data_IF_450384843843
#
_entry.id   IF_450384843843
#
_cell.length_a   1.000
_cell.length_b   1.000
_cell.length_c   1.000
_cell.angle_alpha   90.00
_cell.angle_beta   90.00
_cell.angle_gamma   90.00
#
_symmetry.space_group_name_H-M   'P 1'
#
loop_
_entity.id
_entity.type
_entity.pdbx_description
1 polymer ?
#
# COMPACT_ATOMS: atom_id res chain seq x y z
N UNK A 1 16.88 64.49 3.39
CA UNK A 1 15.26 64.32 3.44
C UNK A 1 14.73 62.75 3.20
N UNK A 2 15.83 62.05 2.76
CA UNK A 2 15.40 60.37 2.15
C UNK A 2 16.37 59.43 2.61
N UNK A 3 16.58 59.72 4.25
CA UNK A 3 16.82 58.22 4.99
C UNK A 3 16.07 57.51 5.57
N UNK A 4 14.63 57.98 5.84
CA UNK A 4 13.79 57.69 7.03
C UNK A 4 13.00 56.95 6.69
N UNK A 5 12.41 56.72 5.14
CA UNK A 5 11.89 55.38 3.95
C UNK A 5 12.20 54.32 4.05
N UNK A 6 13.41 53.74 3.33
CA UNK A 6 13.75 53.05 3.67
C UNK A 6 14.14 51.69 4.74
N UNK A 7 14.04 52.60 6.02
CA UNK A 7 14.34 51.83 6.80
C UNK A 7 13.06 50.84 7.80
N UNK A 8 11.94 52.06 7.31
CA UNK A 8 10.75 51.46 7.81
C UNK A 8 10.03 50.26 6.89
N UNK A 9 9.98 50.20 5.63
CA UNK A 9 9.99 48.71 5.00
C UNK A 9 10.78 47.79 5.04
N UNK A 10 11.66 47.61 5.31
CA UNK A 10 12.41 46.54 5.74
C UNK A 10 11.95 46.04 7.11
N UNK A 11 11.74 46.88 7.91
CA UNK A 11 10.93 46.29 9.18
C UNK A 11 9.50 45.90 9.51
N UNK A 12 9.11 46.45 8.13
CA UNK A 12 7.66 45.79 8.53
C UNK A 12 7.40 44.60 7.17
N UNK A 13 8.45 44.34 6.22
CA UNK A 13 8.34 43.03 5.63
C UNK A 13 9.03 42.02 6.75
N UNK A 14 10.25 42.46 7.77
CA UNK A 14 10.54 41.02 9.04
C UNK A 14 9.61 41.22 9.67
N UNK A 15 8.71 41.75 10.14
CA UNK A 15 7.48 42.02 11.12
C UNK A 15 6.82 40.82 10.57
N UNK A 16 6.06 41.16 9.41
CA UNK A 16 5.50 40.12 8.53
C UNK A 16 5.99 38.91 8.09
N UNK A 17 6.85 38.38 8.08
CA UNK A 17 8.34 37.11 7.73
C UNK A 17 7.67 36.29 9.60
N UNK A 18 8.08 37.39 10.41
CA UNK A 18 8.39 36.86 11.75
C UNK A 18 6.78 36.31 12.50
N UNK A 19 5.23 37.08 11.65
CA UNK A 19 4.30 36.49 12.18
C UNK A 19 3.68 35.76 11.21
N UNK A 20 3.97 35.20 10.24
CA UNK A 20 3.52 34.19 9.30
C UNK A 20 4.25 33.24 10.46
N UNK A 21 5.48 32.80 10.68
CA UNK A 21 6.76 31.90 10.96
C UNK A 21 5.83 31.84 12.33
N UNK A 22 5.44 32.32 13.32
CA UNK A 22 5.00 32.31 14.60
C UNK A 22 3.49 31.24 14.58
N UNK A 23 2.73 31.97 13.54
CA UNK A 23 1.67 31.29 13.17
C UNK A 23 1.61 29.82 12.72
N UNK A 24 2.62 29.26 11.78
CA UNK A 24 2.83 27.80 11.87
C UNK A 24 3.52 26.92 12.57
N UNK A 25 4.20 27.69 13.77
CA UNK A 25 4.98 26.41 14.34
C UNK A 25 3.45 26.49 15.30
N UNK A 26 2.72 27.62 16.06
CA UNK A 26 1.79 27.36 16.64
C UNK A 26 0.60 26.23 16.15
N UNK A 27 0.65 26.37 15.03
CA UNK A 27 -0.17 25.30 14.20
C UNK A 27 0.00 24.04 13.87
N UNK A 28 0.97 23.64 13.54
CA UNK A 28 2.17 22.49 13.80
C UNK A 28 1.86 21.66 15.49
N UNK A 29 1.93 22.65 16.57
CA UNK A 29 2.14 22.05 17.83
C UNK A 29 0.58 21.80 18.16
N UNK A 30 -0.44 22.68 17.77
CA UNK A 30 -2.11 22.40 17.92
C UNK A 30 -2.25 20.82 17.57
N UNK A 31 -1.94 20.35 16.00
CA UNK A 31 -1.99 19.36 15.54
C UNK A 31 -1.55 18.10 15.70
N UNK A 32 0.04 18.10 16.46
CA UNK A 32 0.56 17.07 17.17
C UNK A 32 0.13 17.23 18.25
N UNK A 33 -0.47 17.79 19.14
CA UNK A 33 -1.07 17.66 20.30
C UNK A 33 -2.62 16.94 20.01
N UNK A 34 -2.70 17.27 19.11
CA UNK A 34 -4.21 16.79 18.94
C UNK A 34 -4.37 15.46 18.69
N UNK A 35 -3.71 14.65 17.88
CA UNK A 35 -3.26 13.99 16.75
C UNK A 35 -3.06 12.63 18.23
N UNK A 36 -1.61 13.14 19.26
CA UNK A 36 -0.88 12.52 20.07
C UNK A 36 -2.46 12.21 21.58
N UNK A 37 -3.01 13.40 21.38
CA UNK A 37 -3.89 13.11 23.10
C UNK A 37 -5.15 13.02 22.93
N UNK A 38 -5.67 13.59 21.45
CA UNK A 38 -6.92 13.47 21.48
C UNK A 38 -7.56 11.94 19.78
N UNK A 39 -6.65 11.74 19.39
CA UNK A 39 -6.18 10.96 18.42
C UNK A 39 -7.43 9.81 18.20
N UNK A 40 -8.21 9.63 17.11
CA UNK A 40 -9.18 8.64 16.47
C UNK A 40 -8.23 7.55 15.66
N UNK A 41 -7.21 7.53 15.32
CA UNK A 41 -6.95 6.52 14.44
C UNK A 41 -6.38 5.08 15.14
N UNK A 42 -6.25 5.11 16.35
CA UNK A 42 -6.25 3.30 16.45
C UNK A 42 -6.74 3.10 17.17
N UNK A 43 -8.24 3.69 17.75
CA UNK A 43 -9.40 3.07 17.29
C UNK A 43 -10.38 2.52 16.11
N UNK A 44 -10.09 3.69 15.59
CA UNK A 44 -10.80 3.24 13.79
C UNK A 44 -9.79 2.14 12.96
N UNK A 45 -8.70 2.09 13.77
CA UNK A 45 -7.70 0.33 13.62
C UNK A 45 -8.28 -0.86 14.12
N UNK A 46 -8.50 -0.48 15.26
CA UNK A 46 -9.13 -1.59 16.14
C UNK A 46 -10.24 -2.24 15.30
N UNK A 47 -11.15 -0.89 15.03
CA UNK A 47 -12.13 -1.79 14.36
C UNK A 47 -12.49 -2.05 12.90
N UNK A 48 -11.29 -1.70 12.35
CA UNK A 48 -11.27 -1.98 10.66
C UNK A 48 -10.89 -3.59 10.70
N UNK A 49 -9.43 -3.43 11.52
CA UNK A 49 -8.73 -4.80 12.12
C UNK A 49 -9.45 -6.09 12.53
N UNK A 50 -9.83 -5.54 13.87
CA UNK A 50 -10.55 -6.38 14.49
C UNK A 50 -12.11 -7.64 14.72
N UNK A 51 -13.22 -5.83 13.74
CA UNK A 51 -14.61 -6.60 13.60
C UNK A 51 -14.54 -6.32 12.60
N UNK A 52 -13.58 -6.06 10.99
CA UNK A 52 -13.93 -6.46 10.03
C UNK A 52 -13.00 -7.70 8.97
N UNK A 53 -11.54 -7.12 9.87
CA UNK A 53 -10.62 -8.05 9.21
C UNK A 53 -10.19 -8.09 7.57
N UNK A 54 -9.55 -8.91 7.25
CA UNK A 54 -9.05 -9.15 5.74
C UNK A 54 -10.41 -8.66 5.15
N UNK A 55 -9.75 -7.78 3.72
CA UNK A 55 -11.25 -7.50 3.41
C UNK A 55 -10.59 -7.11 1.40
N UNK A 56 -10.20 -8.05 1.25
CA UNK A 56 -9.93 -8.29 -0.51
C UNK A 56 -11.40 -7.90 -1.64
N UNK A 57 -11.32 -7.16 -1.92
CA UNK A 57 -11.71 -6.27 -2.81
C UNK A 57 -12.87 -7.48 -3.62
N UNK A 58 -14.39 -6.87 -3.34
CA UNK A 58 -14.87 -7.95 -3.73
C UNK A 58 -15.52 -9.35 -2.62
N UNK A 59 -14.89 -8.99 -1.85
CA UNK A 59 -15.33 -10.19 -0.57
C UNK A 59 -16.42 -9.08 0.18
N UNK A 60 -17.10 -9.96 1.12
CA UNK A 60 -18.25 -9.71 2.00
C UNK A 60 -17.63 -8.49 3.33
N UNK A 61 -16.23 -8.52 3.10
CA UNK A 61 -15.51 -7.91 4.40
C UNK A 61 -15.46 -6.45 3.79
N UNK A 62 -14.72 -5.92 2.65
CA UNK A 62 -14.66 -5.22 1.84
C UNK A 62 -15.89 -4.48 1.49
N UNK A 63 -17.24 -5.26 1.62
CA UNK A 63 -18.37 -4.05 1.47
C UNK A 63 -18.52 -3.65 2.92
N UNK A 64 -18.32 -4.56 3.94
CA UNK A 64 -18.10 -4.13 5.67
C UNK A 64 -17.79 -2.86 5.37
N UNK A 65 -16.53 -2.80 4.82
CA UNK A 65 -15.19 -1.45 5.41
C UNK A 65 -15.92 -0.43 4.57
N UNK A 66 -16.54 -0.48 3.54
CA UNK A 66 -17.42 0.49 2.66
C UNK A 66 -18.29 1.09 3.74
N UNK A 67 -18.98 0.29 4.13
CA UNK A 67 -20.16 1.16 5.08
C UNK A 67 -19.70 1.85 6.01
N UNK A 68 -18.72 1.13 6.58
CA UNK A 68 -17.91 1.44 7.86
C UNK A 68 -17.25 2.71 7.64
N UNK A 69 -16.59 2.71 6.79
CA UNK A 69 -15.50 3.61 6.53
C UNK A 69 -16.47 5.60 6.14
N UNK A 70 -18.19 5.24 5.16
CA UNK A 70 -19.05 5.90 4.67
C UNK A 70 -19.27 6.89 6.51
N UNK A 71 -20.21 5.61 6.91
CA UNK A 71 -20.46 6.13 8.71
C UNK A 71 -20.09 6.79 9.25
N UNK A 72 -18.24 6.16 9.28
CA UNK A 72 -17.68 7.13 9.97
C UNK A 72 -17.02 8.35 9.45
N UNK A 73 -16.99 8.48 8.24
CA UNK A 73 -16.94 10.42 7.62
C UNK A 73 -18.33 10.62 7.60
N UNK A 74 -19.42 10.42 8.03
CA UNK A 74 -20.43 11.04 8.04
C UNK A 74 -20.86 11.79 9.50
N UNK A 75 -20.11 11.06 10.17
CA UNK A 75 -20.04 10.67 11.77
C UNK A 75 -18.99 12.37 11.72
N UNK A 76 -17.99 12.97 11.32
CA UNK A 76 -17.22 13.85 11.67
C UNK A 76 -17.82 15.39 10.92
N UNK A 77 -19.29 15.30 10.42
CA UNK A 77 -20.00 16.32 9.86
C UNK A 77 -19.25 16.95 9.02
N UNK A 78 -18.77 15.92 7.53
CA UNK A 78 -17.98 16.72 6.66
C UNK A 78 -19.79 17.41 5.71
N UNK A 79 -18.60 18.13 4.61
CA UNK A 79 -19.40 18.90 3.96
C UNK A 79 -20.35 18.24 2.80
N UNK A 80 -19.52 17.04 1.85
CA UNK A 80 -19.75 15.82 1.50
C UNK A 80 -19.67 14.75 2.03
N UNK A 81 -20.39 13.64 1.70
CA UNK A 81 -19.67 12.52 1.86
C UNK A 81 -20.36 11.71 0.95
N UNK A 82 -19.67 10.48 -0.15
CA UNK A 82 -20.36 9.73 -1.16
C UNK A 82 -19.80 8.77 -1.57
N UNK A 83 -20.00 7.38 -2.00
CA UNK A 83 -19.27 6.29 -2.43
C UNK A 83 -19.35 6.73 -3.85
N UNK A 84 -18.61 6.68 -4.72
CA UNK A 84 -18.38 6.48 -6.22
C UNK A 84 -18.47 4.83 -6.98
N UNK A 85 -19.25 4.11 -7.40
CA UNK A 85 -19.12 3.00 -7.61
C UNK A 85 -17.67 2.50 -8.82
N UNK A 86 -17.69 1.18 -8.42
CA UNK A 86 -16.51 0.55 -9.47
C UNK A 86 -16.52 -0.84 -9.17
N UNK A 87 -16.31 -1.71 -10.79
CA UNK A 87 -16.48 -2.92 -10.75
C UNK A 87 -15.16 -3.58 -10.18
N UNK A 88 -14.77 -4.84 -9.64
CA UNK A 88 -13.58 -5.21 -9.48
C UNK A 88 -14.27 -6.56 -9.31
N UNK A 89 -12.71 -7.27 -9.32
CA UNK A 89 -12.25 -8.54 -9.46
C UNK A 89 -13.09 -9.22 -8.14
N UNK A 90 -13.56 -10.27 -8.52
CA UNK A 90 -13.59 -11.03 -7.24
C UNK A 90 -12.73 -12.93 -7.32
N UNK A 91 -11.72 -12.67 -6.05
CA UNK A 91 -11.14 -13.52 -6.04
C UNK A 91 -11.68 -14.50 -5.10
N UNK A 92 -11.42 -15.96 -4.44
CA UNK A 92 -11.57 -15.95 -3.12
C UNK A 92 -10.33 -17.24 -3.00
N UNK A 93 -9.47 -17.39 -2.30
CA UNK A 93 -8.65 -18.01 -1.83
C UNK A 93 -9.18 -19.26 -1.44
N UNK A 94 -10.11 -19.83 -0.64
CA UNK A 94 -11.01 -20.77 -0.23
C UNK A 94 -10.35 -21.28 0.99
N UNK A 95 -10.94 -22.45 1.24
CA UNK A 95 -10.42 -23.01 2.94
C UNK A 95 -9.53 -24.07 3.21
N UNK A 96 -8.72 -24.34 2.28
CA UNK A 96 -7.46 -25.22 2.50
C UNK A 96 -6.62 -25.10 1.29
N UNK A 97 -5.44 -24.86 2.06
CA UNK A 97 -4.24 -24.70 1.81
C UNK A 97 -3.06 -25.76 2.19
N UNK A 98 -2.31 -26.58 1.50
CA UNK A 98 -1.26 -27.54 2.38
C UNK A 98 -0.32 -27.66 1.70
N UNK A 99 0.76 -27.78 1.59
CA UNK A 99 1.81 -28.15 1.21
C UNK A 99 2.98 -29.29 2.07
N UNK A 100 3.84 -29.60 1.74
CA UNK A 100 5.49 -30.90 1.87
C UNK A 100 5.87 -31.32 1.30
N UNK A 101 7.22 -31.13 1.11
CA UNK A 101 8.10 -31.64 0.91
C UNK A 101 8.41 -33.35 1.54
N UNK A 102 8.60 -34.38 -0.20
CA UNK A 102 8.81 -35.55 0.59
C UNK A 102 9.98 -35.97 0.89
N UNK A 103 10.64 -35.66 1.95
CA UNK A 103 12.02 -36.10 2.24
C UNK A 103 12.77 -37.48 2.05
N UNK A 104 11.76 -38.27 2.24
CA UNK A 104 11.93 -40.06 1.29
C UNK A 104 10.48 -40.39 1.49
N UNK A 105 10.45 -41.84 0.76
CA UNK A 105 9.37 -42.08 0.49
C UNK A 105 8.09 -42.59 1.77
N UNK A 106 7.11 -41.68 1.83
CA UNK A 106 6.47 -41.89 2.75
C UNK A 106 6.60 -40.84 3.83
N UNK A 107 8.23 -40.63 4.05
CA UNK A 107 8.10 -39.15 5.19
C UNK A 107 7.78 -37.98 4.20
N UNK A 108 7.25 -36.72 5.34
CA UNK A 108 7.21 -36.01 4.34
C UNK A 108 7.37 -34.43 5.70
N UNK A 109 7.99 -33.14 5.46
CA UNK A 109 7.53 -32.12 6.32
C UNK A 109 6.66 -31.08 5.40
N UNK A 110 5.77 -30.41 6.28
CA UNK A 110 4.89 -29.68 6.24
C UNK A 110 5.73 -27.87 6.04
N UNK A 111 5.27 -27.97 5.54
CA UNK A 111 5.94 -26.55 4.76
C UNK A 111 4.83 -25.11 4.87
N UNK A 112 4.64 -23.98 5.49
CA UNK A 112 3.63 -23.20 5.22
C UNK A 112 3.65 -22.19 4.08
N UNK A 113 2.44 -22.56 3.34
CA UNK A 113 2.27 -21.00 1.90
C UNK A 113 0.92 -21.11 2.68
N UNK A 114 0.70 -20.07 1.02
CA UNK A 114 -0.82 -19.56 0.95
C UNK A 114 -0.39 -19.48 -0.73
N UNK A 115 -1.54 -19.39 -1.40
CA UNK A 115 -1.77 -18.98 -2.89
C UNK A 115 -2.08 -18.00 -3.10
N UNK A 116 -1.50 -17.21 -4.35
CA UNK A 116 -1.14 -16.18 -5.01
C UNK A 116 -2.30 -15.56 -5.21
N UNK A 117 -2.52 -14.43 -4.96
CA UNK A 117 -3.63 -13.95 -5.31
C UNK A 117 -4.08 -13.97 -6.95
N UNK A 118 -5.14 -14.53 -7.30
CA UNK A 118 -5.39 -14.66 -8.69
C UNK A 118 -5.54 -16.14 -8.97
N UNK A 119 -4.51 -16.43 -8.26
CA UNK A 119 -4.47 -18.15 -8.51
C UNK A 119 -5.24 -19.15 -9.21
N UNK A 120 -5.47 -20.35 -9.67
CA UNK A 120 -6.68 -21.24 -9.60
C UNK A 120 -5.87 -22.30 -8.70
N UNK A 121 -7.60 -23.27 -8.54
CA UNK A 121 -7.12 -24.05 -7.57
C UNK A 121 -5.96 -25.55 -8.38
N UNK A 122 -5.99 -26.42 -7.50
CA UNK A 122 -5.02 -27.44 -7.70
C UNK A 122 -6.11 -28.63 -8.33
N UNK A 123 -5.83 -29.71 -9.30
CA UNK A 123 -6.65 -30.87 -8.84
C UNK A 123 -7.11 -30.90 -6.77
N UNK A 124 -8.07 -31.80 -7.19
CA UNK A 124 -8.89 -32.42 -5.91
C UNK A 124 -7.97 -33.28 -5.23
N UNK A 125 -7.14 -34.15 -5.75
CA UNK A 125 -6.42 -34.72 -5.40
C UNK A 125 -4.85 -34.28 -4.73
N UNK A 126 -4.67 -32.68 -5.01
CA UNK A 126 -3.72 -32.02 -5.18
C UNK A 126 -2.44 -32.36 -6.35
N UNK A 127 -1.08 -31.88 -6.15
CA UNK A 127 -0.15 -32.07 -7.24
C UNK A 127 1.32 -32.27 -6.65
N UNK A 128 1.59 -33.58 -6.97
CA UNK A 128 2.67 -34.02 -6.44
C UNK A 128 3.94 -34.22 -7.68
N UNK A 129 4.71 -33.60 -7.94
CA UNK A 129 5.67 -33.59 -9.02
C UNK A 129 7.38 -33.55 -8.30
N UNK A 130 8.12 -33.37 -9.33
CA UNK A 130 9.79 -33.33 -8.53
C UNK A 130 9.67 -31.45 -9.00
N UNK A 131 10.31 -30.72 -7.63
CA UNK A 131 10.61 -29.73 -7.92
C UNK A 131 12.17 -29.18 -8.79
N UNK A 132 11.74 -27.91 -9.18
CA UNK A 132 12.97 -27.15 -9.50
C UNK A 132 13.36 -26.07 -9.19
N UNK A 133 14.41 -25.73 -8.81
CA UNK A 133 14.42 -24.58 -8.43
C UNK A 133 15.27 -23.62 -9.33
N UNK A 134 14.89 -22.15 -9.20
CA UNK A 134 15.28 -20.92 -10.53
C UNK A 134 15.20 -19.70 -9.94
N UNK A 135 17.05 -18.96 -10.44
CA UNK A 135 16.74 -17.54 -9.71
C UNK A 135 16.24 -16.60 -10.19
N UNK A 136 15.92 -16.87 -11.67
CA UNK A 136 15.41 -15.72 -12.24
C UNK A 136 14.56 -16.35 -13.69
N UNK A 137 14.19 -15.45 -14.58
CA UNK A 137 13.60 -15.96 -16.01
C UNK A 137 14.66 -16.06 -17.26
N UNK A 138 15.82 -15.94 -16.85
CA UNK A 138 16.71 -16.29 -17.65
C UNK A 138 17.11 -17.22 -17.63
N UNK A 139 16.68 -18.06 -16.03
CA UNK A 139 17.82 -19.72 -16.17
C UNK A 139 16.66 -20.51 -16.45
N UNK A 140 15.09 -19.63 -15.83
CA UNK A 140 13.21 -20.63 -16.55
C UNK A 140 13.77 -20.92 -18.20
N UNK A 141 14.29 -20.13 -18.89
CA UNK A 141 14.54 -20.00 -20.80
C UNK A 141 15.17 -20.80 -20.87
N UNK A 142 16.75 -20.69 -20.27
CA UNK A 142 17.36 -21.87 -20.48
C UNK A 142 17.03 -23.40 -20.33
N UNK A 143 16.42 -23.62 -19.20
CA UNK A 143 16.16 -24.77 -18.83
C UNK A 143 15.36 -25.55 -20.13
N UNK A 144 14.22 -24.38 -20.23
CA UNK A 144 13.39 -24.63 -21.21
C UNK A 144 12.50 -25.93 -21.10
N UNK A 145 11.70 -26.66 -21.80
CA UNK A 145 10.90 -27.21 -21.64
C UNK A 145 10.68 -29.00 -21.36
N UNK A 146 12.28 -29.42 -21.62
CA UNK A 146 12.77 -30.63 -21.45
C UNK A 146 13.19 -30.44 -19.76
N UNK A 147 13.23 -29.19 -19.28
CA UNK A 147 13.75 -29.77 -17.51
C UNK A 147 12.63 -29.41 -16.51
N UNK A 148 11.51 -28.25 -17.54
CA UNK A 148 10.37 -28.17 -16.73
C UNK A 148 9.15 -28.58 -16.85
N UNK A 149 9.09 -29.53 -17.94
CA UNK A 149 7.71 -30.02 -18.02
C UNK A 149 7.32 -30.93 -17.12
N UNK A 150 5.95 -30.85 -16.05
CA UNK A 150 5.85 -31.85 -15.61
C UNK A 150 6.26 -31.35 -13.96
N UNK A 151 7.43 -30.63 -13.96
CA UNK A 151 7.66 -30.15 -12.91
C UNK A 151 6.80 -29.03 -12.14
N UNK A 152 7.10 -28.96 -10.65
CA UNK A 152 6.66 -27.86 -9.99
C UNK A 152 7.93 -26.82 -9.77
N UNK A 153 7.80 -25.37 -9.98
CA UNK A 153 8.74 -24.78 -10.78
C UNK A 153 9.00 -23.88 -9.15
N UNK A 154 10.16 -23.49 -8.75
CA UNK A 154 10.37 -22.86 -7.35
C UNK A 154 11.53 -21.68 -7.74
N UNK A 155 10.27 -20.58 -7.60
CA UNK A 155 11.23 -19.31 -7.66
C UNK A 155 11.51 -18.88 -6.35
N UNK A 156 13.27 -18.59 -6.62
CA UNK A 156 13.91 -18.57 -5.10
C UNK A 156 14.67 -17.66 -4.96
N UNK A 157 14.54 -16.09 -5.57
CA UNK A 157 15.49 -15.07 -5.69
C UNK A 157 14.88 -14.29 -4.09
N UNK A 158 15.77 -14.08 -3.45
CA UNK A 158 15.50 -13.60 -1.80
C UNK A 158 15.31 -12.01 -2.60
N UNK A 159 14.59 -11.41 -2.11
CA UNK A 159 14.87 -9.66 -1.33
C UNK A 159 16.43 -9.44 -0.88
N UNK A 160 16.65 -8.66 -1.78
CA UNK A 160 18.06 -7.76 -1.71
C UNK A 160 18.39 -7.13 -0.17
N UNK A 161 19.41 -8.00 0.60
CA UNK A 161 19.32 -7.46 2.05
C UNK A 161 20.72 -6.71 2.15
N UNK A 162 20.76 -6.36 1.48
CA UNK A 162 22.21 -4.99 1.22
C UNK A 162 21.62 -3.50 0.60
N UNK A 163 20.40 -4.10 0.58
CA UNK A 163 19.65 -2.77 0.28
C UNK A 163 18.89 -2.02 1.21
N UNK A 164 19.69 -0.62 2.20
CA UNK A 164 18.55 -0.13 2.91
C UNK A 164 17.36 0.46 2.73
N UNK A 165 16.93 0.52 1.13
CA UNK A 165 15.61 0.95 0.68
C UNK A 165 14.79 -0.37 0.81
N UNK A 166 13.87 -0.79 1.95
CA UNK A 166 13.55 -2.39 1.50
C UNK A 166 12.20 -2.24 0.23
N UNK A 167 12.39 -1.17 0.03
CA UNK A 167 10.69 -1.18 -1.15
C UNK A 167 11.60 -1.17 -2.80
N UNK A 168 13.11 -0.95 -2.88
CA UNK A 168 13.79 -0.94 -3.90
C UNK A 168 13.67 -2.55 -3.93
N UNK A 169 14.61 -3.37 -2.63
CA UNK A 169 14.71 -4.37 -2.58
C UNK A 169 13.36 -5.14 -3.10
N UNK A 170 12.13 -4.86 -2.69
CA UNK A 170 11.32 -5.79 -3.30
C UNK A 170 10.89 -5.35 -4.67
N UNK A 171 10.96 -4.64 -5.09
CA UNK A 171 10.62 -4.08 -7.01
C UNK A 171 11.56 -5.32 -7.60
N UNK A 172 13.10 -5.61 -7.07
CA UNK A 172 13.43 -6.23 -7.42
C UNK A 172 13.60 -7.78 -7.44
N UNK A 173 12.79 -8.10 -6.39
CA UNK A 173 12.37 -9.34 -6.08
C UNK A 173 10.66 -9.56 -6.23
N UNK A 174 9.90 -9.22 -6.69
CA UNK A 174 8.63 -8.77 -6.90
C UNK A 174 8.11 -9.53 -8.27
N UNK A 175 8.73 -9.57 -9.23
CA UNK A 175 8.45 -10.10 -11.12
C UNK A 175 8.54 -11.60 -10.90
N UNK A 176 8.87 -12.33 -9.73
CA UNK A 176 8.99 -13.58 -9.93
C UNK A 176 7.72 -13.63 -9.51
N UNK A 177 6.99 -13.68 -8.55
CA UNK A 177 5.59 -13.42 -8.04
C UNK A 177 4.52 -13.19 -8.61
N UNK A 178 5.15 -11.92 -9.54
CA UNK A 178 3.47 -11.54 -10.58
C UNK A 178 3.72 -12.05 -11.48
N UNK A 179 4.97 -12.56 -12.25
CA UNK A 179 5.02 -13.34 -13.51
C UNK A 179 5.50 -14.92 -13.85
N UNK A 180 5.96 -15.37 -12.61
CA UNK A 180 6.43 -16.56 -12.40
C UNK A 180 5.64 -17.72 -13.26
N UNK A 181 4.03 -17.35 -12.54
CA UNK A 181 3.53 -19.06 -13.24
C UNK A 181 3.10 -18.48 -14.63
N UNK A 182 2.89 -17.50 -15.42
CA UNK A 182 2.66 -17.11 -17.07
C UNK A 182 4.19 -17.74 -17.14
N UNK A 183 5.10 -17.44 -17.14
CA UNK A 183 6.48 -17.86 -17.39
C UNK A 183 6.54 -19.55 -17.78
N UNK A 184 6.25 -19.73 -16.21
CA UNK A 184 6.73 -21.27 -16.28
C UNK A 184 5.51 -22.36 -17.20
N UNK A 185 4.31 -21.57 -16.98
CA UNK A 185 3.25 -22.50 -17.66
C UNK A 185 3.66 -22.76 -19.31
N UNK A 186 4.30 -21.68 -19.39
CA UNK A 186 5.04 -21.52 -21.07
C UNK A 186 5.78 -22.73 -21.44
N UNK A 187 6.45 -23.41 -20.49
CA UNK A 187 7.65 -24.38 -20.05
C UNK A 187 6.91 -25.90 -19.80
N UNK A 188 5.53 -25.69 -19.67
CA UNK A 188 4.84 -26.88 -19.02
C UNK A 188 4.59 -27.51 -17.58
N UNK A 189 5.38 -26.38 -17.03
CA UNK A 189 5.38 -26.84 -15.28
C UNK A 189 3.59 -27.24 -14.73
N UNK A 190 3.73 -27.88 -13.90
CA UNK A 190 2.40 -28.26 -13.24
C UNK A 190 1.94 -27.27 -11.88
N UNK A 191 2.49 -26.67 -11.17
CA UNK A 191 2.71 -25.47 -10.77
C UNK A 191 4.09 -24.70 -10.27
N UNK A 192 3.51 -23.76 -9.53
CA UNK A 192 4.77 -22.45 -8.98
C UNK A 192 5.03 -22.55 -7.53
N UNK A 193 6.00 -22.64 -7.45
CA UNK A 193 6.55 -21.76 -5.55
C UNK A 193 7.06 -20.77 -5.63
N UNK A 194 6.75 -19.65 -5.02
CA UNK A 194 7.62 -18.20 -4.92
C UNK A 194 8.03 -18.13 -3.66
N UNK A 195 9.51 -17.83 -3.30
CA UNK A 195 9.83 -17.34 -2.00
C UNK A 195 8.90 -16.06 -1.34
N UNK A 196 8.94 -15.94 0.01
CA UNK A 196 7.85 -14.59 0.26
C UNK A 196 8.58 -13.59 0.24
N UNK A 197 8.27 -12.40 -0.33
CA UNK A 197 8.99 -11.02 0.06
C UNK A 197 9.03 -10.49 1.40
N UNK A 198 9.93 -11.06 1.70
CA UNK A 198 10.56 -10.57 3.41
C UNK A 198 11.59 -10.60 3.32
N UNK A 199 12.97 -9.89 4.09
CA UNK A 199 14.06 -10.01 4.61
C UNK A 199 13.96 -10.71 6.08
N UNK A 200 12.99 -10.86 6.48
CA UNK A 200 13.08 -12.04 7.77
C UNK A 200 13.25 -13.42 7.20
N UNK A 201 13.21 -14.21 8.04
CA UNK A 201 13.23 -15.13 8.07
C UNK A 201 11.89 -16.00 8.92
N UNK A 202 11.21 -16.58 8.72
CA UNK A 202 9.88 -16.40 9.44
C UNK A 202 9.10 -17.79 8.79
N UNK A 203 8.14 -18.10 9.08
CA UNK A 203 7.23 -18.92 8.66
C UNK A 203 5.99 -18.49 8.38
N UNK A 204 5.69 -17.04 8.33
CA UNK A 204 4.37 -16.50 7.44
C UNK A 204 4.83 -16.44 6.23
N UNK A 205 3.83 -16.90 4.85
CA UNK A 205 3.88 -17.04 3.95
C UNK A 205 3.71 -15.52 3.33
N UNK A 206 3.77 -14.93 2.24
CA UNK A 206 3.51 -13.20 1.82
C UNK A 206 2.32 -13.73 0.33
N UNK A 207 1.80 -13.37 0.23
CA UNK A 207 0.75 -13.43 -0.44
C UNK A 207 0.73 -12.41 -1.58
N UNK A 208 0.13 -11.91 -2.74
CA UNK A 208 -0.02 -10.42 -3.63
C UNK A 208 -0.36 -10.88 -5.02
N UNK A 209 -0.57 -10.10 -5.28
CA UNK A 209 -1.31 -10.18 -6.65
C UNK A 209 -0.49 -10.99 -7.77
N UNK A 210 -0.84 -11.84 -8.99
CA UNK A 210 0.05 -12.56 -10.18
C UNK A 210 -0.73 -12.08 -11.06
N UNK A 211 -0.75 -12.17 -12.66
CA UNK A 211 -0.57 -12.48 -13.49
C UNK A 211 -0.25 -13.84 -14.33
N UNK A 212 -1.66 -13.96 -15.00
CA UNK A 212 -1.39 -15.18 -16.55
C UNK A 212 -1.05 -14.62 -17.32
N UNK A 213 -1.03 -13.27 -17.78
CA UNK A 213 -0.94 -12.28 -18.90
C UNK A 213 -1.78 -13.03 -19.98
N UNK A 214 -1.86 -13.54 -21.02
CA UNK A 214 -2.35 -13.93 -22.24
C UNK A 214 -2.74 -15.61 -22.30
N UNK A 215 -2.67 -16.22 -20.93
CA UNK A 215 -2.85 -17.38 -20.77
C UNK A 215 -4.61 -17.74 -20.44
N UNK A 216 -4.96 -18.68 -21.62
CA UNK A 216 -6.32 -19.39 -21.32
C UNK A 216 -6.93 -20.01 -20.20
N UNK A 217 -7.60 -19.72 -19.30
CA UNK A 217 -7.90 -20.48 -18.32
C UNK A 217 -7.47 -22.35 -18.01
N UNK A 218 -7.77 -23.24 -19.31
CA UNK A 218 -7.17 -24.39 -19.30
C UNK A 218 -5.62 -24.62 -19.11
N UNK A 219 -4.63 -23.61 -19.48
CA UNK A 219 -3.36 -23.22 -19.44
C UNK A 219 -2.68 -22.48 -18.15
N UNK A 220 -3.67 -22.13 -16.88
CA UNK A 220 -3.33 -21.38 -16.00
C UNK A 220 -2.72 -22.58 -15.19
N UNK A 221 -1.58 -22.34 -14.34
CA UNK A 221 -1.08 -23.43 -13.05
C UNK A 221 -1.19 -23.16 -11.85
N UNK A 222 -1.65 -23.66 -10.78
CA UNK A 222 -1.63 -23.13 -9.48
C UNK A 222 -0.16 -22.42 -9.35
N UNK A 223 0.07 -21.53 -8.36
CA UNK A 223 0.73 -20.64 -7.87
C UNK A 223 0.44 -20.37 -6.64
N UNK A 224 1.29 -20.66 -4.96
CA UNK A 224 1.56 -20.51 -4.14
C UNK A 224 2.84 -19.72 -3.76
N UNK A 225 2.70 -18.98 -2.72
CA UNK A 225 4.24 -18.79 -1.90
C UNK A 225 4.17 -19.70 -0.63
N UNK A 226 5.67 -19.67 -0.29
CA UNK A 226 6.20 -20.53 0.60
C UNK A 226 6.87 -19.52 1.65
N UNK A 227 6.41 -19.83 3.18
CA UNK A 227 7.70 -18.70 4.03
C UNK A 227 8.85 -18.82 4.02
N UNK A 228 9.51 -17.64 4.41
CA UNK A 228 11.12 -17.93 3.94
C UNK A 228 11.59 -18.78 4.56
N UNK A 229 11.80 -18.94 5.66
CA UNK A 229 12.16 -20.54 6.21
C UNK A 229 11.80 -21.58 5.54
N UNK A 230 11.02 -21.56 4.50
CA UNK A 230 10.29 -23.00 4.23
C UNK A 230 10.82 -23.00 2.96
N UNK A 231 11.34 -21.93 2.26
CA UNK A 231 12.01 -21.98 0.89
C UNK A 231 13.47 -22.11 1.31
N UNK A 232 13.92 -21.64 2.31
CA UNK A 232 15.50 -22.11 2.99
C UNK A 232 15.84 -23.97 2.88
N UNK A 233 14.35 -24.22 3.93
CA UNK A 233 14.58 -25.88 3.64
C UNK A 233 14.67 -26.48 2.45
N UNK A 234 13.54 -25.75 1.41
CA UNK A 234 13.38 -26.45 0.36
C UNK A 234 14.55 -26.67 -0.55
N UNK A 235 15.42 -25.52 -0.64
CA UNK A 235 16.61 -25.06 -1.39
C UNK A 235 17.37 -26.20 -0.62
N UNK A 236 17.61 -25.63 0.22
CA UNK A 236 18.47 -26.93 1.18
C UNK A 236 18.65 -28.54 0.55
N UNK A 237 17.59 -28.89 1.20
CA UNK A 237 16.83 -30.24 0.66
C UNK A 237 17.22 -30.49 -0.90
N UNK A 238 16.73 -29.67 -1.75
CA UNK A 238 16.85 -29.84 -3.24
C UNK A 238 18.46 -30.00 -3.53
N UNK A 239 19.52 -29.08 -3.20
CA UNK A 239 20.94 -29.31 -3.12
C UNK A 239 21.13 -30.60 -2.72
N UNK A 240 20.76 -31.41 -1.52
CA UNK A 240 21.35 -33.20 -1.29
C UNK A 240 20.49 -33.95 -2.44
N UNK A 241 19.19 -33.63 -2.74
CA UNK A 241 18.89 -34.56 -3.61
C UNK A 241 17.74 -33.38 -4.72
N UNK A 242 18.11 -34.12 -5.94
CA UNK A 242 17.36 -33.08 -7.17
C UNK A 242 16.04 -33.60 -7.52
N UNK A 243 16.12 -34.85 -7.15
CA UNK A 243 14.62 -35.91 -7.62
C UNK A 243 13.59 -35.17 -6.19
N UNK A 244 13.60 -34.13 -5.53
CA UNK A 244 13.08 -33.82 -4.50
C UNK A 244 11.43 -33.79 -4.90
N UNK A 245 10.58 -34.46 -4.32
CA UNK A 245 8.78 -34.44 -4.92
C UNK A 245 8.40 -33.14 -3.79
N UNK A 246 7.60 -32.51 -3.84
CA UNK A 246 6.67 -31.45 -3.34
C UNK A 246 5.26 -31.73 -3.60
N UNK A 247 4.17 -31.73 -2.68
CA UNK A 247 3.40 -31.77 -2.51
C UNK A 247 2.55 -30.52 -2.68
N UNK A 248 1.74 -29.97 -3.25
CA UNK A 248 0.85 -28.67 -3.17
C UNK A 248 -0.81 -28.96 -3.25
N UNK A 249 -1.42 -28.64 -2.75
CA UNK A 249 -2.96 -28.52 -2.67
C UNK A 249 -3.68 -27.00 -1.83
N UNK A 250 -4.32 -26.54 -2.69
CA UNK A 250 -5.15 -25.47 -2.99
C UNK A 250 -6.38 -25.45 -3.43
N UNK A 251 -7.67 -24.74 -2.49
CA UNK A 251 -9.03 -24.89 -3.56
C UNK A 251 -9.18 -23.16 -3.68
N UNK A 252 -8.85 -22.18 -4.35
CA UNK A 252 -8.71 -20.97 -4.66
C UNK A 252 -9.93 -20.95 -6.34
N UNK A 253 -10.50 -19.87 -5.93
CA UNK A 253 -11.44 -19.79 -7.32
C UNK A 253 -11.47 -17.98 -7.89
N UNK A 254 -11.40 -17.95 -9.05
CA UNK A 254 -11.86 -16.81 -9.30
C UNK A 254 -13.05 -16.34 -9.98
N UNK A 255 -14.20 -15.59 -9.76
CA UNK A 255 -15.85 -15.27 -10.07
C UNK A 255 -15.86 -14.17 -11.01
N UNK A 256 -16.90 -13.97 -11.46
CA UNK A 256 -17.29 -12.88 -12.24
C UNK A 256 -17.13 -11.29 -11.13
N UNK A 257 -16.49 -10.43 -12.18
CA UNK A 257 -16.78 -9.13 -11.35
C UNK A 257 -17.77 -8.56 -10.53
N UNK A 258 -17.25 -8.10 -9.44
CA UNK A 258 -18.89 -7.47 -8.95
C UNK A 258 -18.66 -6.00 -8.68
N UNK A 259 -19.67 -5.19 -7.82
CA UNK A 259 -20.21 -3.83 -7.71
C UNK A 259 -19.31 -3.67 -6.22
N UNK A 260 -18.31 -2.36 -6.31
CA UNK A 260 -17.93 -2.39 -4.79
C UNK A 260 -17.93 -0.53 -5.32
N UNK A 261 -16.82 0.14 -3.82
CA UNK A 261 -16.85 1.65 -3.88
C UNK A 261 -15.85 2.36 -3.76
N UNK A 262 -15.54 3.37 -3.94
CA UNK A 262 -14.48 4.17 -3.40
C UNK A 262 -15.38 4.52 -2.48
N UNK A 263 -15.07 5.36 -1.33
CA UNK A 263 -15.64 6.41 -0.01
C UNK A 263 -14.97 7.37 -0.23
N UNK A 264 -15.48 8.09 -0.14
CA UNK A 264 -15.22 9.88 -0.46
C UNK A 264 -16.16 10.87 0.29
N UNK A 265 -15.05 12.01 1.06
CA UNK A 265 -15.87 12.70 1.75
C UNK A 265 -14.98 13.93 2.09
N UNK A 266 -15.30 14.92 1.91
CA UNK A 266 -14.66 16.33 2.27
C UNK A 266 -14.90 17.51 2.52
N UNK A 267 -13.87 18.70 3.04
CA UNK A 267 -14.24 19.74 3.60
C UNK A 267 -14.16 20.67 2.27
N UNK A 268 -15.11 21.44 2.40
CA UNK A 268 -15.20 22.44 0.95
C UNK A 268 -14.49 23.83 1.46
N UNK A 269 -13.63 24.16 0.00
CA UNK A 269 -12.54 25.37 0.51
C UNK A 269 -13.19 26.76 0.66
N UNK A 270 -12.88 27.19 1.65
CA UNK A 270 -13.71 28.71 1.65
C UNK A 270 -13.24 29.91 0.19
N UNK A 271 -12.48 29.64 -0.35
CA UNK A 271 -12.05 30.48 -0.79
C UNK A 271 -11.66 30.01 -2.42
N UNK A 272 -10.93 28.84 -2.57
CA UNK A 272 -10.94 28.71 -3.94
C UNK A 272 -11.28 27.04 -3.44
N UNK A 273 -12.83 26.76 -3.87
CA UNK A 273 -13.28 25.64 -3.39
C UNK A 273 -13.50 24.51 -4.25
N UNK A 274 -12.52 24.93 -5.88
CA UNK A 274 -12.69 23.91 -6.93
C UNK A 274 -11.36 23.48 -6.98
N UNK A 275 -10.49 24.01 -6.77
CA UNK A 275 -9.19 23.67 -6.46
C UNK A 275 -9.18 22.44 -5.01
N UNK A 276 -8.76 21.07 -5.31
CA UNK A 276 -8.64 19.79 -4.42
C UNK A 276 -6.95 19.35 -3.91
N UNK A 277 -7.14 19.11 -2.80
CA UNK A 277 -6.06 18.65 -2.13
C UNK A 277 -6.53 17.05 -1.48
N UNK A 278 -5.63 16.31 -2.25
CA UNK A 278 -6.66 14.73 -1.86
C UNK A 278 -5.38 14.32 -0.89
N UNK A 279 -6.34 13.47 -0.17
CA UNK A 279 -5.74 12.38 1.05
C UNK A 279 -6.27 11.08 0.44
N UNK A 280 -5.53 9.95 1.25
CA UNK A 280 -6.47 9.11 0.87
C UNK A 280 -4.74 7.64 0.51
N UNK A 281 -5.22 6.64 1.13
CA UNK A 281 -5.12 5.67 0.81
C UNK A 281 -5.80 4.26 0.23
N UNK A 282 -5.45 2.53 -0.10
CA UNK A 282 -6.82 2.02 -0.40
C UNK A 282 -7.47 0.68 1.01
N UNK A 283 -8.47 0.86 0.69
CA UNK A 283 -9.96 0.67 1.57
C UNK A 283 -9.57 -0.95 2.06
N UNK A 284 -9.38 -1.44 0.49
CA UNK A 284 -8.92 -3.08 0.61
C UNK A 284 -7.91 -3.94 0.85
N UNK A 285 -7.54 -5.10 1.41
CA UNK A 285 -6.47 -5.92 2.27
C UNK A 285 -6.17 -7.10 1.23
N UNK A 286 -5.20 -7.74 1.54
CA UNK A 286 -5.27 -9.22 1.66
C UNK A 286 -6.05 -9.85 2.61
N UNK A 287 -6.43 -11.00 2.62
CA UNK A 287 -7.78 -11.55 3.36
C UNK A 287 -6.75 -12.65 4.05
N UNK A 288 -5.65 -12.46 4.61
CA UNK A 288 -4.32 -13.76 5.21
C UNK A 288 -4.95 -13.08 6.73
N UNK A 289 -3.77 -11.57 6.82
CA UNK A 289 -4.11 -10.88 7.73
C UNK A 289 -5.12 -9.51 8.18
N UNK A 290 -5.29 -9.05 8.97
CA UNK A 290 -6.55 -7.76 9.24
C UNK A 290 -6.16 -7.06 8.24
N UNK A 291 -4.91 -6.36 7.75
CA UNK A 291 -4.87 -5.38 6.86
C UNK A 291 -4.30 -4.12 7.60
N UNK A 292 -3.85 -4.07 8.79
CA UNK A 292 -3.77 -3.26 9.66
C UNK A 292 -2.57 -1.98 9.36
N UNK A 293 -1.64 -2.91 8.68
CA UNK A 293 -0.60 -1.79 8.06
C UNK A 293 -0.80 -1.96 6.35
N UNK A 294 -0.85 -2.46 6.25
CA UNK A 294 -1.56 -2.44 4.33
C UNK A 294 -2.99 -3.12 4.34
N UNK A 295 -3.94 -1.65 3.83
CA UNK A 295 -3.70 -0.12 4.13
C UNK A 295 -4.46 0.67 5.01
N UNK A 296 -4.77 -0.51 6.04
CA UNK A 296 -5.87 0.00 7.00
C UNK A 296 -4.84 1.10 7.95
N UNK A 297 -3.65 1.43 8.17
CA UNK A 297 -3.08 2.66 8.56
C UNK A 297 -3.40 3.97 7.60
N UNK A 298 -3.05 3.37 6.52
CA UNK A 298 -3.26 4.96 6.04
C UNK A 298 -5.03 5.56 5.42
N UNK A 299 -5.81 4.39 5.66
CA UNK A 299 -6.77 5.05 5.60
C UNK A 299 -7.51 5.86 6.99
N UNK A 300 -6.72 5.31 8.19
CA UNK A 300 -6.89 6.13 9.55
C UNK A 300 -6.67 7.06 10.04
N UNK A 301 -5.35 7.50 8.71
CA UNK A 301 -4.80 8.27 8.72
C UNK A 301 -4.78 9.47 8.51
N UNK A 302 -5.86 9.09 6.83
CA UNK A 302 -6.29 10.03 6.12
C UNK A 302 -7.74 10.82 6.66
N UNK A 303 -8.29 9.72 7.03
CA UNK A 303 -9.33 10.23 7.92
C UNK A 303 -9.50 10.87 9.03
N UNK A 304 -8.15 10.99 10.22
CA UNK A 304 -7.68 11.68 11.12
C UNK A 304 -7.65 13.21 10.46
N UNK A 305 -6.73 13.30 9.39
CA UNK A 305 -6.21 14.51 8.76
C UNK A 305 -7.78 15.26 8.99
N UNK A 306 -9.12 14.67 8.07
CA UNK A 306 -10.02 15.58 8.03
C UNK A 306 -11.04 16.12 9.10
N UNK A 307 -10.84 14.82 10.56
CA UNK A 307 -11.79 15.19 11.74
C UNK A 307 -10.53 16.13 12.83
N UNK A 308 -9.10 15.90 12.43
CA UNK A 308 -8.22 17.20 12.90
C UNK A 308 -8.68 18.76 12.13
N UNK A 309 -9.05 18.83 10.88
CA UNK A 309 -9.37 20.01 10.29
C UNK A 309 -10.66 20.43 11.53
N UNK A 310 -11.36 19.54 10.96
CA UNK A 310 -12.88 20.14 11.68
C UNK A 310 -12.67 20.77 12.97
N UNK A 311 -11.63 19.64 14.11
CA UNK A 311 -11.62 19.47 15.72
C UNK A 311 -10.73 21.12 15.86
N UNK A 312 -10.24 21.04 15.12
CA UNK A 312 -9.24 22.72 15.15
C UNK A 312 -9.90 23.80 14.86
N UNK A 313 -11.22 23.21 14.18
CA UNK A 313 -11.62 24.54 13.41
C UNK A 313 -11.28 25.15 11.92
N UNK A 314 -10.15 24.90 11.65
CA UNK A 314 -9.47 25.14 10.43
C UNK A 314 -10.17 25.54 9.14
N UNK A 315 -10.17 26.84 8.97
CA UNK A 315 -11.12 26.80 7.33
C UNK A 315 -10.30 26.85 6.10
N UNK A 316 -9.54 25.59 5.32
CA UNK A 316 -9.72 25.65 4.38
C UNK A 316 -9.82 26.27 3.36
N UNK A 317 -8.26 27.04 2.63
CA UNK A 317 -9.08 27.65 1.19
C UNK A 317 -9.57 26.62 -0.03
N UNK A 318 -8.93 25.54 0.37
CA UNK A 318 -9.04 24.32 -0.84
C UNK A 318 -9.85 23.26 -0.24
N UNK A 319 -10.59 22.92 -1.09
CA UNK A 319 -11.29 21.77 -0.50
C UNK A 319 -10.24 20.29 -0.34
N UNK A 320 -10.77 19.91 0.58
CA UNK A 320 -9.50 19.31 1.72
C UNK A 320 -10.48 17.67 1.35
N UNK A 321 -10.27 16.74 0.15
CA UNK A 321 -10.89 15.72 -0.21
C UNK A 321 -10.02 14.36 0.83
N UNK A 322 -10.20 13.27 1.35
CA UNK A 322 -10.14 11.90 1.33
C UNK A 322 -10.66 11.17 0.57
N UNK A 323 -10.04 10.23 -0.02
CA UNK A 323 -10.37 8.98 -0.91
C UNK A 323 -10.05 7.66 -0.67
N UNK A 324 -10.82 6.99 -0.19
CA UNK A 324 -10.49 5.52 0.24
C UNK A 324 -10.68 4.16 -1.07
N UNK A 325 -9.48 4.11 -1.99
CA UNK A 325 -9.38 3.76 -3.11
C UNK A 325 -9.99 1.79 -2.88
N UNK A 326 -10.59 1.91 -3.41
CA UNK A 326 -11.14 0.01 -3.72
C UNK A 326 -10.18 -0.59 -4.75
N UNK A 327 -9.66 -1.61 -4.60
CA UNK A 327 -9.12 -2.70 -5.56
C UNK A 327 -7.57 -2.15 -5.77
N UNK A 328 -6.87 -1.57 -4.75
CA UNK A 328 -5.11 -1.53 -5.04
C UNK A 328 -4.69 -2.55 -5.08
N UNK A 329 -4.80 -3.74 -4.53
CA UNK A 329 -4.26 -4.85 -4.13
C UNK A 329 -4.52 -6.26 -5.43
N UNK A 330 -5.35 -6.04 -5.97
CA UNK A 330 -5.29 -6.79 -7.58
C UNK A 330 -5.72 -6.25 -8.59
N UNK A 331 -5.81 -4.68 -8.87
CA UNK A 331 -6.53 -4.48 -9.96
C UNK A 331 -6.11 -2.61 -9.89
N UNK A 332 -6.24 -1.79 -9.01
CA UNK A 332 -6.13 -0.47 -9.51
C UNK A 332 -7.54 -0.09 -9.74
N UNK A 333 -8.14 -0.81 -9.72
CA UNK A 333 -9.53 -0.02 -10.37
C UNK A 333 -10.40 0.81 -10.01
N UNK A 334 -10.70 1.03 -8.33
CA UNK A 334 -10.86 2.29 -7.52
C UNK A 334 -10.12 3.61 -8.12
N UNK A 335 -8.47 3.87 -8.13
CA UNK A 335 -8.31 4.90 -8.83
C UNK A 335 -8.48 4.96 -9.92
N UNK A 336 -7.97 4.30 -10.92
CA UNK A 336 -8.62 3.92 -12.31
C UNK A 336 -10.12 5.10 -12.53
N UNK A 337 -11.21 4.10 -12.15
CA UNK A 337 -12.15 5.01 -12.16
C UNK A 337 -12.50 6.06 -11.48
N UNK A 338 -11.82 7.12 -10.10
CA UNK A 338 -11.56 8.04 -10.11
C UNK A 338 -10.79 9.39 -10.11
N UNK A 339 -9.73 9.01 -10.91
CA UNK A 339 -9.03 9.63 -12.14
C UNK A 339 -10.14 9.91 -13.38
N UNK A 340 -10.50 8.65 -14.14
CA UNK A 340 -11.34 9.14 -15.13
C UNK A 340 -12.31 9.89 -15.13
N UNK A 341 -13.18 9.90 -13.62
CA UNK A 341 -14.13 10.78 -13.25
C UNK A 341 -13.54 12.14 -13.40
N UNK A 342 -12.59 12.33 -12.80
CA UNK A 342 -12.07 13.61 -12.25
C UNK A 342 -11.68 14.11 -13.68
N UNK A 343 -10.82 13.43 -14.67
CA UNK A 343 -10.65 14.09 -15.67
C UNK A 343 -12.16 14.17 -17.12
N UNK A 344 -13.08 13.51 -16.59
CA UNK A 344 -14.36 14.00 -17.25
C UNK A 344 -15.09 15.12 -16.75
N UNK A 345 -15.04 15.89 -15.83
CA UNK A 345 -15.43 16.65 -15.28
C UNK A 345 -14.88 17.57 -15.33
N UNK A 346 -13.20 17.41 -15.57
CA UNK A 346 -11.97 18.48 -15.73
C UNK A 346 -11.85 19.44 -14.25
N UNK A 347 -11.94 18.69 -13.46
CA UNK A 347 -12.07 18.83 -11.66
C UNK A 347 -10.48 18.79 -11.73
N UNK A 348 -9.69 19.93 -11.25
CA UNK A 348 -8.81 20.58 -10.88
C UNK A 348 -8.26 19.76 -9.41
N UNK A 349 -6.97 19.52 -9.54
CA UNK A 349 -6.17 18.84 -8.33
C UNK A 349 -5.30 18.90 -7.86
N UNK A 350 -4.72 19.95 -7.20
CA UNK A 350 -3.66 20.75 -6.81
C UNK A 350 -2.22 20.11 -5.94
N UNK A 351 -2.78 18.49 -5.39
CA UNK A 351 -2.30 17.96 -4.28
C UNK A 351 -2.66 16.51 -4.15
N UNK A 352 -2.46 15.45 -4.29
CA UNK A 352 -2.29 14.41 -3.61
C UNK A 352 -1.59 13.69 -3.13
N UNK A 353 -2.03 13.22 -1.48
CA UNK A 353 -1.15 12.53 -0.38
C UNK A 353 -1.27 10.98 -0.15
N UNK A 354 -0.57 10.16 -0.52
CA UNK A 354 -1.31 8.81 -0.22
C UNK A 354 -0.38 8.07 0.75
N UNK A 355 -1.20 7.69 1.79
CA UNK A 355 0.08 6.66 2.84
C UNK A 355 -0.30 5.64 2.35
N UNK A 356 0.69 5.02 2.36
CA UNK A 356 0.58 3.26 1.96
C UNK A 356 2.02 2.51 1.73
N UNK A 357 2.67 2.65 3.04
CA UNK A 357 3.90 2.01 3.84
C UNK A 357 3.68 1.65 5.27
N UNK A 358 2.23 1.46 5.43
CA UNK A 358 2.46 0.88 7.16
C UNK A 358 2.16 2.03 7.63
N UNK A 359 1.61 1.57 9.25
CA UNK A 359 1.70 2.39 10.78
C UNK A 359 3.35 2.61 11.85
N UNK A 360 4.12 2.41 10.40
CA UNK A 360 5.24 3.03 11.20
C UNK A 360 5.80 3.82 11.90
N UNK A 361 7.07 5.34 12.25
CA UNK A 361 6.91 6.05 12.62
C UNK A 361 7.06 6.68 11.13
N UNK A 362 6.85 8.22 11.23
CA UNK A 362 6.58 8.93 10.02
C UNK A 362 8.58 9.68 9.83
N UNK A 363 8.80 9.42 8.75
CA UNK A 363 10.33 9.75 8.39
C UNK A 363 10.39 11.00 7.66
N UNK A 364 9.34 11.30 6.72
CA UNK A 364 8.99 12.41 5.89
C UNK A 364 8.15 11.99 4.28
N UNK A 365 7.86 12.85 3.21
CA UNK A 365 7.45 12.26 2.24
C UNK A 365 8.27 12.05 0.80
N UNK A 366 7.88 11.43 0.13
CA UNK A 366 8.18 11.44 -1.62
C UNK A 366 7.71 12.41 -2.54
N UNK A 367 7.67 13.19 -3.28
CA UNK A 367 7.34 14.08 -4.18
C UNK A 367 7.52 13.73 -5.40
N UNK A 368 6.76 13.26 -6.05
CA UNK A 368 6.12 13.55 -7.74
C UNK A 368 5.59 15.17 -8.35
N UNK A 369 6.67 15.84 -8.47
CA UNK A 369 6.52 16.87 -8.81
C UNK A 369 7.36 17.81 -9.97
N UNK A 370 7.29 18.63 -10.23
CA UNK A 370 8.48 19.67 -11.05
C UNK A 370 9.26 20.21 -10.21
N UNK A 371 10.22 20.26 -10.52
CA UNK A 371 11.65 20.69 -9.46
C UNK A 371 11.35 22.13 -8.72
N UNK A 372 10.54 23.13 -9.49
CA UNK A 372 10.25 24.36 -8.77
C UNK A 372 8.94 24.39 -7.53
N UNK A 373 8.31 23.41 -7.88
CA UNK A 373 7.18 22.76 -6.68
C UNK A 373 8.03 22.49 -5.87
N UNK A 374 8.84 21.69 -6.02
CA UNK A 374 9.75 20.76 -4.86
C UNK A 374 10.76 21.81 -4.38
N UNK A 375 11.50 22.83 -4.90
CA UNK A 375 11.94 24.08 -4.28
C UNK A 375 11.37 24.60 -2.75
N UNK A 376 9.68 24.80 -3.50
CA UNK A 376 8.68 25.32 -2.44
C UNK A 376 8.82 24.20 -1.24
N UNK A 377 8.97 22.83 -1.73
CA UNK A 377 8.22 21.97 -0.61
C UNK A 377 9.62 21.97 0.34
N UNK A 378 10.70 22.04 -0.20
CA UNK A 378 11.97 21.93 0.31
C UNK A 378 12.12 23.07 1.29
N UNK A 379 11.31 23.69 1.11
CA UNK A 379 11.42 25.21 2.23
C UNK A 379 10.96 25.01 3.45
N UNK A 380 9.37 24.01 3.29
CA UNK A 380 9.27 23.58 4.55
C UNK A 380 9.51 22.89 5.50
N UNK A 381 10.46 22.07 4.79
CA UNK A 381 11.07 21.11 5.71
C UNK A 381 11.62 21.63 7.54
N UNK A 382 11.88 23.08 7.43
CA UNK A 382 12.45 23.58 8.85
C UNK A 382 11.47 23.70 9.73
N UNK A 383 10.02 23.24 9.17
CA UNK A 383 8.86 22.99 10.38
C UNK A 383 9.11 21.74 10.65
N UNK A 384 9.21 20.50 10.16
CA UNK A 384 9.17 19.03 9.93
C UNK A 384 9.87 18.97 11.48
N UNK A 385 11.54 19.41 11.38
CA UNK A 385 12.69 18.98 11.61
C UNK A 385 12.50 19.07 13.47
N UNK A 386 11.99 19.79 13.65
CA UNK A 386 11.37 19.56 15.40
C UNK A 386 10.47 18.20 15.63
N UNK A 387 10.08 17.50 14.22
CA UNK A 387 8.75 16.47 15.19
C UNK A 387 9.97 15.45 14.13
N UNK A 388 11.26 14.99 13.71
CA UNK A 388 11.95 13.74 13.24
C UNK A 388 11.37 13.61 12.03
N UNK A 389 10.61 14.31 10.80
CA UNK A 389 10.04 13.83 9.75
C UNK A 389 10.66 15.07 8.41
N UNK A 390 11.97 15.03 8.18
CA UNK A 390 13.16 15.87 7.37
C UNK A 390 13.53 14.72 6.63
N UNK A 391 13.25 13.59 5.76
CA UNK A 391 13.51 12.79 5.15
C UNK A 391 12.40 13.71 4.06
N UNK A 392 13.04 14.61 2.79
CA UNK A 392 12.12 15.15 1.79
C UNK A 392 12.85 14.44 0.33
N UNK A 393 12.24 13.70 -0.18
CA UNK A 393 13.02 13.59 -1.76
C UNK A 393 11.88 13.68 -3.05
N UNK A 394 12.30 14.12 -3.76
CA UNK A 394 11.95 13.65 -5.40
C UNK A 394 11.92 12.52 -6.15
N UNK A 395 10.94 12.05 -6.37
CA UNK A 395 10.57 10.82 -6.91
C UNK A 395 9.74 10.08 -6.21
N UNK A 396 8.82 9.05 -7.15
CA UNK A 396 7.57 8.44 -6.52
C UNK A 396 6.70 9.45 -5.07
N UNK A 397 5.61 8.51 -4.98
CA UNK A 397 4.29 8.66 -4.79
C UNK A 397 3.58 7.68 -4.00
N UNK A 398 2.15 7.79 -4.59
CA UNK A 398 1.76 6.28 -4.45
C UNK A 398 0.86 6.06 -5.55
N UNK A 399 0.64 4.73 -5.31
CA UNK A 399 -0.06 3.85 -6.56
C UNK A 399 -1.42 3.95 -7.32
N UNK A 400 -2.08 4.67 -5.84
CA UNK A 400 -3.84 4.84 -6.17
C UNK A 400 -3.59 6.25 -6.74
N UNK A 401 -2.71 7.50 -6.11
CA UNK A 401 -2.99 8.81 -6.53
C UNK A 401 -2.16 8.97 -8.25
N UNK A 402 -0.99 8.03 -8.39
CA UNK A 402 -0.64 7.87 -9.73
C UNK A 402 -1.41 8.19 -10.66
N UNK A 403 -2.41 7.53 -11.26
CA UNK A 403 -3.12 7.59 -12.23
C UNK A 403 -3.61 9.61 -12.45
N UNK A 404 -3.66 10.12 -11.14
CA UNK A 404 -3.98 11.69 -11.48
C UNK A 404 -2.35 12.73 -11.93
N UNK A 405 -1.66 11.54 -12.20
CA UNK A 405 -0.61 12.21 -12.98
C UNK A 405 -0.93 12.82 -14.24
N UNK A 406 -1.03 14.54 -14.43
CA UNK A 406 -0.85 14.90 -15.41
C UNK A 406 0.20 16.11 -15.87
N UNK A 407 0.67 16.36 -14.60
CA UNK A 407 2.22 16.78 -14.97
C UNK A 407 1.63 18.72 -14.43
N UNK A 408 0.80 18.83 -13.50
CA UNK A 408 0.59 19.65 -12.94
C UNK A 408 0.35 19.64 -10.90
N UNK A 409 -0.59 18.44 -11.15
CA UNK A 409 -0.65 18.13 -9.86
C UNK A 409 0.75 17.43 -9.51
N UNK A 410 0.85 17.79 -7.97
CA UNK A 410 1.86 17.63 -6.66
C UNK A 410 1.46 16.54 -5.99
N UNK A 411 1.96 14.98 -6.37
CA UNK A 411 1.81 13.64 -6.07
C UNK A 411 3.14 13.61 -4.87
N UNK A 412 2.32 13.16 -3.46
CA UNK A 412 3.31 13.07 -2.60
C UNK A 412 3.13 11.39 -1.74
N UNK A 413 3.50 10.31 -1.67
CA UNK A 413 3.64 9.69 -0.25
C UNK A 413 4.17 10.07 0.52
N UNK A 414 3.50 9.49 2.16
CA UNK A 414 4.12 9.30 3.59
C UNK A 414 5.01 8.45 3.86
N UNK A 415 6.17 8.91 3.38
CA UNK A 415 7.38 7.82 4.28
C UNK A 415 7.82 7.57 5.44
N UNK A 416 7.22 6.25 6.10
CA UNK A 416 7.74 5.55 7.35
C UNK A 416 8.78 4.87 7.46
N UNK A 417 9.48 4.73 8.40
CA UNK A 417 10.75 3.75 8.56
C UNK A 417 9.78 2.46 8.18
N UNK A 418 10.28 1.66 6.99
CA UNK A 418 10.01 1.23 6.34
C UNK A 418 11.04 -0.45 6.29
N UNK A 419 12.05 -0.39 7.79
CA UNK A 419 12.50 -1.71 7.69
C UNK A 419 12.07 -2.69 8.21
N UNK A 420 10.78 -2.77 8.59
CA UNK A 420 10.01 -3.80 9.23
C UNK A 420 8.77 -4.33 8.35
N UNK A 421 8.32 -3.05 7.43
CA UNK A 421 7.30 -3.25 6.84
C UNK A 421 7.10 -4.50 5.73
N UNK A 422 7.85 -5.53 5.53
CA UNK A 422 8.11 -6.45 4.31
C UNK A 422 7.73 -7.56 5.39
N UNK A 423 7.77 -7.09 6.85
CA UNK A 423 7.92 -8.51 7.62
C UNK A 423 6.29 -8.81 7.64
N UNK A 424 5.50 -7.66 7.38
CA UNK A 424 3.85 -8.47 7.17
C UNK A 424 3.17 -7.60 6.55
N UNK A 425 3.67 -7.21 6.07
CA UNK A 425 2.93 -6.76 4.08
C UNK A 425 2.74 -7.99 3.14
N UNK A 426 1.50 -7.62 3.34
CA UNK A 426 0.75 -9.56 2.41
C UNK A 426 1.01 -10.68 3.30
N UNK A 427 1.01 -10.69 4.42
CA UNK A 427 0.66 -11.84 5.25
C UNK A 427 -0.13 -11.89 6.42
N UNK A 428 -0.50 -12.99 7.00
CA UNK A 428 -1.25 -13.39 8.38
C UNK A 428 -0.71 -12.42 9.50
N UNK A 429 0.60 -12.29 9.48
CA UNK A 429 0.78 -11.49 10.69
C UNK A 429 0.50 -9.85 10.55
N UNK A 430 -0.42 -9.36 9.48
CA UNK A 430 0.00 -7.72 9.31
C UNK A 430 -1.44 -7.85 10.33
N UNK A 431 -1.43 -7.84 11.35
CA UNK A 431 -2.80 -7.61 12.55
C UNK A 431 -2.61 -6.43 13.16
N UNK A 432 -3.67 -6.05 13.99
CA UNK A 432 -3.71 -4.80 14.90
C UNK A 432 -2.63 -4.79 16.04
N UNK A 433 -1.93 -5.74 16.47
CA UNK A 433 -1.37 -6.17 17.36
C UNK A 433 -0.02 -5.52 17.36
N UNK A 434 0.30 -5.90 15.55
CA UNK A 434 1.93 -5.13 15.03
C UNK A 434 1.70 -3.49 15.22
N UNK A 435 0.31 -3.06 15.53
CA UNK A 435 0.19 -1.49 15.14
C UNK A 435 0.75 -0.66 16.82
N UNK A 436 1.97 0.23 16.63
CA UNK A 436 2.13 1.40 17.57
C UNK A 436 1.44 2.22 17.33
N UNK A 437 0.38 2.65 18.36
CA UNK A 437 -0.31 3.65 18.91
C UNK A 437 0.36 4.96 18.44
N UNK A 438 1.18 4.94 19.19
CA UNK A 438 1.99 6.45 18.73
C UNK A 438 2.41 6.73 17.21
N UNK A 439 3.05 5.77 16.73
CA UNK A 439 3.44 5.74 15.47
C UNK A 439 2.48 6.00 14.34
N UNK A 440 1.30 5.42 14.51
CA UNK A 440 0.30 5.53 13.82
C UNK A 440 0.06 6.89 13.71
N UNK A 441 -0.45 7.61 15.00
CA UNK A 441 -0.70 9.11 15.31
C UNK A 441 0.07 9.76 14.85
N UNK A 442 1.96 9.62 14.73
CA UNK A 442 2.52 10.93 14.21
C UNK A 442 2.24 11.15 12.87
N UNK A 443 2.15 9.75 12.08
CA UNK A 443 1.99 9.54 10.57
C UNK A 443 0.88 10.21 10.40
N UNK A 444 -0.48 10.43 11.27
CA UNK A 444 -1.73 11.37 10.70
C UNK A 444 -1.08 12.68 10.98
N UNK A 445 -0.35 13.03 11.93
CA UNK A 445 -0.28 14.50 12.16
C UNK A 445 0.84 14.51 11.20
N UNK A 446 1.73 13.82 10.74
CA UNK A 446 2.66 14.70 9.83
C UNK A 446 1.89 15.29 8.53
N UNK A 447 0.72 13.82 8.19
CA UNK A 447 0.26 14.13 6.90
C UNK A 447 -0.45 15.66 7.03
N UNK A 448 -1.56 15.92 8.00
CA UNK A 448 -2.20 16.63 8.34
C UNK A 448 -1.31 17.91 8.65
N UNK A 449 0.03 18.01 8.75
CA UNK A 449 0.68 19.10 8.67
C UNK A 449 1.34 19.72 7.26
N UNK A 450 1.35 18.71 6.41
CA UNK A 450 1.67 18.58 5.37
C UNK A 450 0.64 19.36 4.13
N UNK A 451 -0.45 18.93 4.46
CA UNK A 451 -1.63 19.29 3.87
C UNK A 451 -1.97 20.97 4.48
N UNK A 452 -1.84 20.83 6.11
CA UNK A 452 -1.96 22.50 6.39
C UNK A 452 -1.28 23.40 5.87
N UNK A 453 0.14 22.83 5.01
CA UNK A 453 1.03 23.89 4.68
C UNK A 453 0.66 24.37 2.90
N UNK A 454 0.18 23.10 2.11
CA UNK A 454 0.06 23.02 1.09
C UNK A 454 -1.37 23.79 0.82
N UNK A 455 -2.30 23.55 1.63
CA UNK A 455 -3.59 24.81 2.04
C UNK A 455 -3.41 26.09 1.77
N UNK A 456 -2.24 26.47 2.62
CA UNK A 456 -2.42 27.53 3.48
C UNK A 456 -1.38 28.45 2.78
N UNK A 457 0.03 27.82 1.56
CA UNK A 457 1.41 28.43 1.31
C UNK A 457 1.12 28.48 -0.58
N UNK A 458 0.39 27.02 -1.29
CA UNK A 458 0.35 26.65 -2.76
C UNK A 458 1.52 26.35 -3.26
N UNK A 459 1.65 25.95 -4.24
CA UNK A 459 3.08 26.47 -4.96
C UNK A 459 3.63 27.41 -6.23
N UNK A 460 3.16 28.36 -5.48
CA UNK A 460 3.22 29.82 -6.41
C UNK A 460 4.05 30.44 -5.46
#
# INVERSE_FOLDING_TARGET
>A
MFKIVSTSFFFLLNSFLFSQTGNVDENFKKIYNTALTKGKTYEWLEHLSNQIGGRLSGSFNAQRAVEWAREELDLLGLDSVWLQPVMVPKWVRGTFEYASIESSPGNTINVPICALGGSVATPSSGISANVIEVKDFEELERLGTNKIQGKIVFFNRPMRPDLINTFESYSKAVNQRFNGAEKAAKFGASAVIVRSMNLRLDDYPHTGSMSYGNLKLRERIPAAAISTNGAELLSSMLSLNPNLKFFLKQNCKNYPDVLSYNVIGEIRGTKDPDEVILVGGHLDSWDLGDGAHDDGAGIVQSMEVLRIFKKLKFKPKKTIRAVFFMNEENGLRGALAYANHVKKINEEHLFALESDAGGFSPRGFSFDCKSRDFKKIISWKKYFEPYMVDYFVQGGSGADIGPLKNGQVVLAGLRPDSQRYFEYHHSDNDTFEAINKRELELGAAAMTALIYLVDTFGFE
#
